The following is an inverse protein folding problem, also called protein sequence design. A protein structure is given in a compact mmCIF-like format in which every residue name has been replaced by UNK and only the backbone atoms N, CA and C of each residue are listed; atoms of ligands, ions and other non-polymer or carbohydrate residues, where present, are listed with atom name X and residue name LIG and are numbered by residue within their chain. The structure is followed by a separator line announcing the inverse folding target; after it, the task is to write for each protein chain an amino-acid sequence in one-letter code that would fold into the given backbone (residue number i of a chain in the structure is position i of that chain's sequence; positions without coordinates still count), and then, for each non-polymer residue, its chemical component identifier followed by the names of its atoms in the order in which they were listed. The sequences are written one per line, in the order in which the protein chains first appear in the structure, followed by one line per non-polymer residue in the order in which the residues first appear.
data_IF_980185046746
#
_entry.id   IF_980185046746
#
_cell.length_a   1.000
_cell.length_b   1.000
_cell.length_c   1.000
_cell.angle_alpha   90.00
_cell.angle_beta   90.00
_cell.angle_gamma   90.00
#
_symmetry.space_group_name_H-M   'P 1'
#
loop_
_entity.id
_entity.type
_entity.pdbx_description
1 polymer ?
#
# COMPACT_ATOMS: atom_id res chain seq x y z
N UNK A 1 8.84 -15.01 17.23
CA UNK A 1 9.82 -16.38 17.83
C UNK A 1 9.92 -17.43 18.44
N UNK A 2 8.96 -18.09 19.30
CA UNK A 2 8.15 -19.37 20.42
C UNK A 2 7.98 -20.32 19.38
N UNK A 3 7.83 -20.09 18.08
CA UNK A 3 6.82 -21.55 16.76
C UNK A 3 8.26 -21.76 16.05
N UNK A 4 9.15 -21.11 15.70
CA UNK A 4 10.39 -20.91 15.00
C UNK A 4 11.42 -22.30 15.65
N UNK A 5 11.13 -21.92 16.67
CA UNK A 5 12.04 -22.76 18.05
C UNK A 5 11.77 -24.48 17.79
N UNK A 6 10.00 -24.01 17.90
CA UNK A 6 9.70 -25.47 17.85
C UNK A 6 9.37 -26.48 16.46
N UNK A 7 9.19 -25.94 15.30
CA UNK A 7 9.43 -26.61 14.21
C UNK A 7 10.86 -27.09 14.34
N UNK A 8 12.63 -26.39 13.81
CA UNK A 8 13.41 -26.62 14.33
C UNK A 8 13.89 -27.65 14.93
N UNK A 9 13.67 -28.12 16.44
CA UNK A 9 13.34 -28.65 17.38
C UNK A 9 12.76 -30.52 16.49
N UNK A 10 11.71 -29.72 16.11
CA UNK A 10 10.95 -31.61 15.23
C UNK A 10 11.71 -31.36 13.85
N UNK A 11 12.29 -31.02 13.10
CA UNK A 11 13.16 -31.22 12.72
C UNK A 11 14.49 -31.95 12.53
N UNK A 12 14.88 -31.36 13.71
CA UNK A 12 16.43 -31.94 14.06
C UNK A 12 16.59 -33.46 14.74
N UNK A 13 15.23 -34.06 15.78
CA UNK A 13 14.43 -34.74 15.99
C UNK A 13 14.21 -35.70 14.60
N UNK A 14 13.90 -35.76 13.57
CA UNK A 14 14.02 -36.60 13.02
C UNK A 14 15.07 -36.76 11.62
N UNK A 15 15.79 -35.68 11.49
CA UNK A 15 16.76 -36.17 10.77
C UNK A 15 17.90 -37.01 11.75
N UNK A 16 17.84 -36.45 13.51
CA UNK A 16 18.78 -37.50 14.21
C UNK A 16 18.04 -38.95 13.94
N UNK A 17 16.91 -39.08 13.72
CA UNK A 17 15.92 -40.54 14.03
C UNK A 17 16.37 -41.20 12.55
N UNK A 18 15.77 -40.72 11.85
CA UNK A 18 16.72 -41.32 10.23
C UNK A 18 18.09 -41.19 9.81
N UNK A 19 18.76 -40.25 10.93
CA UNK A 19 20.42 -40.32 11.23
C UNK A 19 20.73 -41.95 12.30
N UNK A 20 19.91 -42.12 13.03
CA UNK A 20 20.45 -42.91 14.05
C UNK A 20 19.75 -44.59 13.86
N UNK A 21 18.74 -45.01 12.66
CA UNK A 21 18.59 -45.61 11.63
C UNK A 21 19.35 -46.03 10.73
N UNK A 22 20.00 -45.08 10.21
CA UNK A 22 21.74 -45.57 9.36
C UNK A 22 22.48 -45.93 9.59
N UNK A 23 22.64 -45.67 10.79
CA UNK A 23 23.58 -46.00 11.67
C UNK A 23 23.48 -47.41 12.11
N UNK A 24 22.09 -47.71 13.02
CA UNK A 24 21.79 -48.78 13.30
C UNK A 24 21.66 -49.90 12.09
N UNK A 25 21.79 -49.48 10.59
CA UNK A 25 21.64 -50.07 9.51
C UNK A 25 23.34 -50.82 9.28
N UNK A 26 24.09 -49.56 9.52
CA UNK A 26 25.41 -50.14 9.21
C UNK A 26 25.72 -50.73 10.08
N UNK A 27 25.76 -50.81 11.39
CA UNK A 27 26.18 -51.66 12.33
C UNK A 27 25.35 -53.01 12.05
N UNK A 28 24.45 -53.01 12.03
CA UNK A 28 23.64 -54.67 11.82
C UNK A 28 24.34 -55.27 10.88
N UNK A 29 24.77 -54.21 9.57
CA UNK A 29 25.96 -54.86 8.33
C UNK A 29 27.04 -55.76 9.02
N UNK A 30 27.62 -54.66 9.75
CA UNK A 30 29.11 -54.96 10.07
C UNK A 30 28.51 -56.33 11.43
N UNK A 31 27.94 -56.00 12.19
CA UNK A 31 28.01 -57.62 13.00
C UNK A 31 27.22 -58.55 11.60
N UNK A 32 26.70 -58.79 11.09
CA UNK A 32 26.37 -59.61 9.96
C UNK A 32 27.65 -59.94 9.48
N UNK A 33 28.63 -59.43 9.08
CA UNK A 33 29.79 -59.56 8.00
C UNK A 33 30.75 -60.51 8.99
N UNK A 34 30.55 -60.24 10.17
CA UNK A 34 31.57 -60.49 11.49
C UNK A 34 31.28 -62.22 11.84
N UNK A 35 30.10 -62.64 11.73
CA UNK A 35 29.56 -63.64 12.65
C UNK A 35 29.04 -65.09 11.65
N UNK A 36 30.19 -66.00 10.80
CA UNK A 36 30.27 -66.94 10.34
C UNK A 36 28.47 -67.69 10.61
N UNK A 37 27.69 -67.39 11.27
CA UNK A 37 26.30 -68.47 10.79
C UNK A 37 25.36 -68.24 9.83
N UNK A 38 24.96 -69.37 9.10
CA UNK A 38 23.86 -69.68 8.29
C UNK A 38 23.09 -68.71 9.13
N UNK A 39 22.54 -67.47 8.49
CA UNK A 39 21.63 -66.61 8.36
C UNK A 39 20.80 -66.73 7.81
N UNK A 40 19.39 -66.82 8.57
CA UNK A 40 17.96 -67.12 7.73
C UNK A 40 17.39 -66.18 7.08
N UNK A 41 18.28 -66.25 5.52
CA UNK A 41 17.63 -65.33 4.34
C UNK A 41 16.57 -64.21 4.31
N UNK A 42 15.41 -65.15 4.46
CA UNK A 42 14.19 -64.78 4.83
C UNK A 42 13.71 -63.63 5.94
N UNK A 43 14.69 -63.94 7.45
CA UNK A 43 14.50 -63.34 8.36
C UNK A 43 15.17 -61.75 8.07
N UNK A 44 16.24 -61.91 7.54
CA UNK A 44 17.22 -60.61 6.91
C UNK A 44 16.21 -59.85 5.91
N UNK A 45 15.70 -60.04 5.49
CA UNK A 45 15.18 -59.72 4.37
C UNK A 45 13.66 -58.82 4.79
N UNK A 46 13.35 -59.57 6.08
CA UNK A 46 11.81 -58.69 6.12
C UNK A 46 12.70 -57.43 7.44
N UNK A 47 13.98 -57.62 8.19
CA UNK A 47 14.10 -57.00 9.28
C UNK A 47 14.84 -55.76 8.06
N UNK A 48 15.31 -55.55 6.93
CA UNK A 48 15.81 -54.90 6.25
C UNK A 48 14.86 -53.95 5.72
N UNK A 49 13.81 -54.83 4.81
CA UNK A 49 12.78 -54.96 3.85
C UNK A 49 11.59 -53.78 4.42
N UNK A 50 11.37 -54.25 5.80
CA UNK A 50 10.24 -53.28 6.67
C UNK A 50 10.51 -52.14 6.52
N UNK A 51 11.83 -51.61 7.52
CA UNK A 51 12.50 -50.19 7.78
C UNK A 51 12.50 -49.29 5.95
N UNK A 52 13.02 -49.96 4.85
CA UNK A 52 13.15 -49.19 3.91
C UNK A 52 12.00 -49.42 3.17
N UNK A 53 10.71 -49.98 3.05
CA UNK A 53 9.58 -49.55 2.64
C UNK A 53 8.94 -48.33 3.64
N UNK A 54 9.47 -48.33 4.97
CA UNK A 54 8.78 -47.22 5.75
C UNK A 54 9.41 -45.83 5.73
N UNK A 55 10.99 -46.29 5.14
CA UNK A 55 11.37 -44.87 4.86
C UNK A 55 10.70 -44.33 3.78
N UNK A 56 10.81 -45.12 2.41
CA UNK A 56 10.65 -44.67 1.21
C UNK A 56 8.98 -44.60 1.17
N UNK A 57 7.97 -44.71 1.81
CA UNK A 57 6.72 -44.17 2.31
C UNK A 57 6.41 -42.95 3.15
N UNK A 58 7.62 -42.98 4.21
CA UNK A 58 7.30 -41.08 4.59
C UNK A 58 8.27 -40.36 4.09
N UNK A 59 8.74 -40.84 2.82
CA UNK A 59 9.78 -39.80 2.09
C UNK A 59 8.63 -39.45 0.81
N UNK A 60 8.20 -40.58 0.25
CA UNK A 60 6.82 -39.69 -0.74
C UNK A 60 5.66 -39.10 -0.04
N UNK A 61 5.36 -39.57 1.32
CA UNK A 61 4.26 -38.63 2.05
C UNK A 61 4.78 -37.78 3.31
N UNK A 62 6.20 -37.04 2.71
CA UNK A 62 6.91 -36.02 3.69
C UNK A 62 5.93 -34.70 3.52
N UNK A 63 5.72 -34.38 2.36
CA UNK A 63 5.24 -33.19 2.25
C UNK A 63 3.49 -33.10 2.54
N UNK A 64 2.94 -34.54 2.73
CA UNK A 64 1.59 -34.52 2.74
C UNK A 64 1.63 -34.91 4.96
N UNK A 65 2.34 -35.28 5.27
CA UNK A 65 3.01 -35.20 6.87
C UNK A 65 3.21 -33.89 6.94
N UNK A 66 3.78 -33.04 6.54
CA UNK A 66 4.35 -31.54 6.82
C UNK A 66 2.89 -30.69 6.71
N UNK A 67 1.89 -30.80 6.06
CA UNK A 67 0.70 -30.19 5.85
C UNK A 67 -0.05 -30.67 6.90
N UNK A 68 -0.17 -32.07 7.34
CA UNK A 68 -1.43 -32.56 8.59
C UNK A 68 -0.63 -31.96 9.79
N UNK A 69 1.01 -31.76 9.96
CA UNK A 69 1.24 -31.18 11.03
C UNK A 69 1.28 -29.94 11.42
N UNK A 70 1.02 -28.79 9.93
CA UNK A 70 0.95 -27.60 9.76
C UNK A 70 -0.81 -27.63 10.27
N UNK A 71 -1.44 -28.64 10.08
CA UNK A 71 -2.80 -28.32 10.45
C UNK A 71 -3.69 -28.12 9.58
N UNK A 72 -3.36 -28.96 7.90
CA UNK A 72 -4.47 -28.91 7.13
C UNK A 72 -5.36 -30.13 6.92
N UNK A 73 -6.64 -30.20 6.79
CA UNK A 73 -7.38 -31.35 6.69
C UNK A 73 -7.47 -32.42 5.40
N UNK A 74 -7.61 -33.55 4.95
CA UNK A 74 -7.46 -34.44 4.48
C UNK A 74 -7.81 -33.76 2.90
N UNK A 75 -9.03 -32.94 2.58
CA UNK A 75 -9.83 -32.09 1.37
C UNK A 75 -8.82 -31.36 1.13
N UNK A 76 -8.02 -29.99 1.57
CA UNK A 76 -7.21 -29.50 1.47
C UNK A 76 -6.10 -29.62 1.00
N UNK A 77 -5.23 -31.17 1.55
CA UNK A 77 -4.60 -31.27 1.10
C UNK A 77 -4.68 -32.24 0.04
N UNK A 78 -5.56 -32.66 -0.34
CA UNK A 78 -5.76 -33.74 -1.92
C UNK A 78 -5.81 -32.41 -3.21
N UNK A 79 -5.71 -30.78 -2.53
CA UNK A 79 -5.72 -29.89 -3.61
C UNK A 79 -4.60 -29.31 -3.55
N UNK A 80 -3.98 -29.22 -2.69
CA UNK A 80 -2.36 -28.30 -2.01
C UNK A 80 -1.61 -29.38 -2.85
N UNK A 81 -1.17 -30.49 -2.93
CA UNK A 81 -0.49 -31.49 -3.63
C UNK A 81 -0.75 -31.68 -4.64
N UNK A 82 -1.55 -30.99 -5.83
CA UNK A 82 -1.45 -30.93 -7.14
C UNK A 82 -0.67 -29.85 -7.20
N UNK A 83 -0.77 -28.65 -6.78
CA UNK A 83 -0.05 -27.15 -6.89
C UNK A 83 1.53 -27.70 -7.23
N UNK A 84 2.06 -27.18 -7.82
CA UNK A 84 3.44 -26.94 -8.32
C UNK A 84 4.30 -27.14 -6.79
N UNK A 85 5.66 -26.95 -7.22
CA UNK A 85 6.82 -27.37 -5.95
C UNK A 85 6.52 -26.24 -4.92
N UNK A 86 6.90 -24.66 -6.04
CA UNK A 86 7.33 -23.99 -5.27
C UNK A 86 5.82 -23.55 -4.30
N UNK A 87 4.46 -23.30 -4.68
CA UNK A 87 3.51 -22.86 -4.56
C UNK A 87 2.90 -23.62 -3.28
N UNK A 88 3.54 -24.97 -3.18
CA UNK A 88 3.53 -26.35 -1.90
C UNK A 88 4.48 -25.74 -0.54
N UNK A 89 5.43 -24.92 -1.02
CA UNK A 89 6.63 -24.67 -0.12
C UNK A 89 6.36 -23.22 0.62
N UNK A 90 5.96 -22.32 -0.78
CA UNK A 90 5.05 -20.86 -0.05
C UNK A 90 4.14 -21.21 0.87
N UNK A 91 3.43 -22.03 0.41
CA UNK A 91 2.03 -22.13 1.61
C UNK A 91 2.62 -23.40 2.90
N UNK A 92 3.67 -23.95 2.55
CA UNK A 92 4.00 -24.82 4.24
C UNK A 92 4.38 -23.97 5.16
N UNK A 93 5.42 -22.71 4.40
CA UNK A 93 6.48 -21.53 5.04
C UNK A 93 5.31 -20.45 5.38
N UNK A 94 4.23 -20.38 4.62
CA UNK A 94 3.58 -19.37 5.19
C UNK A 94 3.18 -19.45 6.86
N UNK A 95 2.95 -18.65 7.50
CA UNK A 95 2.75 -18.21 8.97
C UNK A 95 1.18 -19.21 9.11
N UNK A 96 0.25 -18.35 8.43
CA UNK A 96 -1.31 -19.13 8.85
C UNK A 96 -1.82 -20.18 8.02
N UNK A 97 -2.47 -20.99 8.20
CA UNK A 97 -3.66 -21.69 7.45
C UNK A 97 -4.19 -21.36 6.62
N UNK A 98 -3.90 -21.73 5.25
CA UNK A 98 -4.72 -21.32 4.06
C UNK A 98 -6.36 -21.98 4.59
N UNK A 99 -7.49 -21.23 4.49
CA UNK A 99 -8.76 -22.03 4.20
C UNK A 99 -8.73 -22.20 2.25
N UNK A 100 -8.76 -23.46 2.11
CA UNK A 100 -8.03 -24.24 0.65
C UNK A 100 -9.72 -23.86 0.03
N UNK A 101 -10.72 -24.37 1.00
CA UNK A 101 -11.85 -24.74 0.63
C UNK A 101 -12.95 -23.32 -0.08
N UNK A 102 -12.40 -22.13 0.94
CA UNK A 102 -13.08 -21.08 0.57
C UNK A 102 -12.79 -20.11 -0.69
N UNK A 103 -11.38 -20.97 -1.46
CA UNK A 103 -10.95 -20.32 -2.92
C UNK A 103 -11.43 -21.20 -3.57
N UNK A 104 -11.41 -22.36 -3.74
CA UNK A 104 -11.46 -23.44 -4.10
C UNK A 104 -12.74 -23.56 -5.21
N UNK A 105 -14.14 -23.27 -4.65
CA UNK A 105 -15.42 -22.32 -5.39
C UNK A 105 -15.25 -21.68 -5.85
N UNK A 106 -14.52 -20.72 -6.03
CA UNK A 106 -14.24 -19.39 -6.65
C UNK A 106 -13.32 -19.00 -7.39
N UNK A 107 -11.92 -19.44 -7.32
CA UNK A 107 -10.80 -19.27 -8.21
C UNK A 107 -11.14 -19.43 -9.81
N UNK A 108 -10.44 -18.73 -10.58
CA UNK A 108 -9.98 -19.04 -11.86
C UNK A 108 -8.58 -19.68 -11.77
N UNK A 109 -7.68 -19.28 -11.16
CA UNK A 109 -6.52 -19.66 -10.72
C UNK A 109 -6.02 -20.45 -9.26
N UNK A 110 -4.82 -21.09 -9.28
CA UNK A 110 -4.79 -21.35 -7.89
C UNK A 110 -3.54 -20.78 -7.33
N UNK A 111 -4.18 -19.65 -7.09
CA UNK A 111 -2.92 -18.33 -6.25
C UNK A 111 -3.64 -18.09 -4.47
N UNK A 112 -3.61 -19.11 -3.78
CA UNK A 112 -4.21 -19.62 -2.54
C UNK A 112 -3.55 -18.60 -1.85
N UNK A 113 -2.06 -18.52 -1.45
CA UNK A 113 -1.49 -17.99 -0.67
C UNK A 113 -1.89 -16.57 -1.24
N UNK A 114 -1.99 -16.00 -2.43
CA UNK A 114 -1.90 -14.04 -2.52
C UNK A 114 -3.39 -13.82 -2.26
N UNK A 115 -4.30 -14.92 -2.74
CA UNK A 115 -6.07 -14.71 -2.08
C UNK A 115 -6.17 -14.34 -0.48
N UNK A 116 -5.14 -15.08 0.41
CA UNK A 116 -5.10 -15.17 1.69
C UNK A 116 -4.64 -13.95 2.07
N UNK A 117 -3.45 -13.30 1.69
CA UNK A 117 -2.75 -12.61 2.31
C UNK A 117 -3.35 -11.63 1.40
N UNK A 118 -4.31 -11.18 0.63
CA UNK A 118 -5.22 -10.00 0.11
C UNK A 118 -6.35 -9.59 0.54
N UNK A 119 -7.09 -11.01 1.12
CA UNK A 119 -8.42 -11.27 1.85
C UNK A 119 -8.15 -10.69 3.25
N UNK A 120 -6.58 -10.64 4.05
CA UNK A 120 -6.43 -10.26 5.48
C UNK A 120 -6.38 -8.73 5.22
N UNK A 121 -5.19 -8.13 3.83
CA UNK A 121 -5.00 -6.95 4.16
C UNK A 121 -6.52 -6.01 3.72
N UNK A 122 -6.77 -6.66 2.80
CA UNK A 122 -7.87 -5.73 2.12
C UNK A 122 -9.42 -5.82 3.35
N UNK A 123 -9.84 -7.13 3.52
CA UNK A 123 -11.36 -7.30 3.81
C UNK A 123 -11.98 -7.58 2.90
N UNK A 124 -11.64 -7.35 1.81
CA UNK A 124 -12.55 -7.47 0.64
C UNK A 124 -13.42 -8.64 0.35
N UNK A 125 -14.51 -8.96 -0.02
CA UNK A 125 -15.29 -9.71 -0.50
C UNK A 125 -14.23 -11.09 -1.05
N UNK A 126 -14.72 -12.20 -0.84
CA UNK A 126 -13.72 -13.54 -1.74
C UNK A 126 -13.52 -13.15 -3.26
N UNK A 127 -14.90 -12.81 -3.90
CA UNK A 127 -15.23 -13.20 -5.17
C UNK A 127 -14.07 -11.42 -5.59
N UNK A 128 -14.62 -10.28 -4.79
CA UNK A 128 -13.09 -8.89 -5.21
C UNK A 128 -11.93 -9.38 -5.22
N UNK A 129 -11.05 -10.34 -4.26
CA UNK A 129 -9.88 -10.55 -3.72
C UNK A 129 -9.53 -11.64 -5.04
N UNK A 130 -10.73 -12.47 -5.30
CA UNK A 130 -10.41 -13.31 -6.71
C UNK A 130 -10.16 -12.62 -7.79
N UNK A 131 -11.06 -11.75 -8.50
CA UNK A 131 -10.61 -10.95 -9.34
C UNK A 131 -9.26 -9.82 -9.29
N UNK A 132 -9.31 -9.42 -8.37
CA UNK A 132 -8.08 -8.35 -7.77
C UNK A 132 -6.88 -9.07 -8.29
N UNK A 133 -6.33 -10.18 -7.98
CA UNK A 133 -5.43 -11.48 -7.41
C UNK A 133 -5.04 -12.23 -8.72
N UNK A 134 -6.12 -12.34 -9.47
CA UNK A 134 -5.85 -12.64 -10.95
C UNK A 134 -5.37 -11.74 -11.66
N UNK A 135 -6.32 -10.84 -11.95
CA UNK A 135 -5.43 -9.49 -12.64
C UNK A 135 -4.16 -8.89 -12.15
N UNK A 136 -4.17 -8.86 -10.76
CA UNK A 136 -2.56 -8.54 -10.61
C UNK A 136 -1.61 -9.81 -10.85
N UNK A 137 -1.94 -10.92 -10.97
CA UNK A 137 -0.67 -11.92 -11.22
C UNK A 137 -0.11 -11.52 -12.56
N UNK A 138 -1.20 -11.34 -13.34
CA UNK A 138 -0.90 -11.27 -14.75
C UNK A 138 0.46 -10.09 -15.12
N UNK A 139 0.42 -9.12 -13.95
CA UNK A 139 1.22 -7.88 -13.96
C UNK A 139 2.17 -7.94 -13.23
N UNK A 140 2.60 -9.07 -12.63
CA UNK A 140 3.05 -9.06 -11.02
C UNK A 140 4.57 -9.14 -11.27
N UNK A 141 5.01 -9.75 -12.90
CA UNK A 141 6.74 -9.28 -12.78
C UNK A 141 7.22 -8.06 -13.09
N UNK A 142 6.29 -6.90 -14.30
CA UNK A 142 6.44 -5.72 -14.48
C UNK A 142 6.03 -4.52 -13.17
N UNK A 143 5.35 -4.73 -11.96
CA UNK A 143 5.26 -4.16 -10.82
C UNK A 143 6.14 -4.45 -10.02
N UNK A 144 6.72 -5.56 -9.79
CA UNK A 144 7.86 -6.19 -8.94
C UNK A 144 9.10 -5.57 -9.67
N UNK A 145 9.21 -5.49 -11.35
CA UNK A 145 10.77 -5.20 -11.66
C UNK A 145 10.61 -3.42 -11.24
N UNK A 146 9.60 -2.78 -11.31
CA UNK A 146 9.07 -1.26 -11.00
C UNK A 146 9.38 -0.92 -9.11
N UNK A 147 9.42 -2.13 -8.95
CA UNK A 147 10.04 -2.05 -7.40
C UNK A 147 8.28 -2.05 -6.36
N UNK A 148 7.17 -2.40 -7.06
CA UNK A 148 5.82 -2.76 -6.14
C UNK A 148 5.58 -3.98 -5.87
N UNK A 149 5.94 -3.74 -4.36
CA UNK A 149 5.29 -5.05 -4.15
C UNK A 149 4.43 -5.52 -3.80
N UNK A 150 3.80 -7.15 -3.70
CA UNK A 150 2.27 -6.86 -2.51
C UNK A 150 1.91 -7.04 -1.62
N UNK A 151 3.02 -6.54 -0.78
CA UNK A 151 3.11 -6.14 0.81
C UNK A 151 2.82 -4.67 0.99
N UNK A 152 3.04 -3.67 -0.27
CA UNK A 152 2.82 -2.64 -0.50
C UNK A 152 1.37 -2.67 -1.14
N UNK A 153 0.97 -3.31 -2.22
CA UNK A 153 0.07 -3.12 -3.31
C UNK A 153 -1.37 -3.75 -2.05
N UNK A 154 -1.55 -4.67 -1.70
CA UNK A 154 -2.03 -4.86 -0.64
C UNK A 154 -2.90 -3.92 0.27
N UNK A 155 -2.19 -4.07 1.01
CA UNK A 155 -2.61 -2.78 2.02
C UNK A 155 -2.81 -1.06 1.77
N UNK A 156 -2.58 -0.78 0.10
CA UNK A 156 -3.07 0.28 0.00
C UNK A 156 -4.07 -0.27 -1.16
N UNK A 157 -5.01 -0.67 -1.60
CA UNK A 157 -5.66 -1.55 -2.44
C UNK A 157 -6.68 -0.57 -3.24
N UNK A 158 -6.75 0.46 -2.52
CA UNK A 158 -7.93 1.56 -2.86
C UNK A 158 -7.57 2.75 -3.65
N UNK A 159 -6.15 2.52 -3.16
CA UNK A 159 -5.50 3.45 -4.23
C UNK A 159 -4.45 2.98 -5.45
N UNK A 160 -4.30 1.34 -5.52
CA UNK A 160 -3.46 0.81 -6.18
C UNK A 160 -4.90 -0.45 -6.69
N UNK A 161 -5.69 0.37 -7.24
CA UNK A 161 -6.85 -0.37 -8.19
C UNK A 161 -6.24 -0.68 -9.61
N UNK A 162 -6.92 -1.68 -10.46
CA UNK A 162 -5.96 -2.47 -11.50
C UNK A 162 -5.93 -1.12 -12.25
N UNK A 163 -6.67 -0.61 -12.94
CA UNK A 163 -6.33 0.52 -13.57
C UNK A 163 -5.18 1.55 -13.68
N UNK A 164 -5.18 1.34 -12.06
CA UNK A 164 -4.23 2.19 -11.25
C UNK A 164 -2.79 1.66 -11.60
N UNK A 165 -2.53 0.46 -11.81
CA UNK A 165 -1.18 -0.64 -11.69
C UNK A 165 -1.58 -0.24 -13.07
N UNK A 166 -2.25 -0.63 -14.26
CA UNK A 166 -2.00 -0.49 -15.67
C UNK A 166 -1.07 1.09 -15.60
N UNK A 167 -1.89 2.14 -15.23
CA UNK A 167 -1.03 3.14 -15.40
C UNK A 167 0.72 3.80 -15.15
N UNK A 168 0.43 2.91 -13.94
CA UNK A 168 1.76 3.00 -13.31
C UNK A 168 3.07 1.62 -13.95
N UNK A 169 2.60 1.15 -14.56
CA UNK A 169 3.34 0.23 -15.58
C UNK A 169 3.69 0.84 -17.14
N UNK A 170 2.65 1.06 -17.70
CA UNK A 170 2.84 2.21 -19.22
C UNK A 170 3.40 3.64 -18.67
N UNK A 171 3.30 3.68 -17.63
CA UNK A 171 4.34 5.08 -17.63
C UNK A 171 5.55 4.73 -17.01
N UNK A 172 6.28 3.91 -16.95
CA UNK A 172 7.32 3.37 -16.18
C UNK A 172 7.82 3.82 -14.98
N UNK A 173 7.00 3.71 -14.10
CA UNK A 173 7.97 5.00 -12.70
C UNK A 173 7.83 4.06 -11.73
N UNK A 174 9.21 3.60 -11.54
CA UNK A 174 9.60 3.35 -10.15
C UNK A 174 8.95 3.53 -8.90
N UNK A 175 8.16 2.75 -8.13
CA UNK A 175 7.71 2.76 -6.93
C UNK A 175 8.35 3.87 -5.86
N UNK A 176 9.76 4.02 -5.70
CA UNK A 176 10.46 5.16 -5.33
C UNK A 176 10.49 6.69 -5.51
N UNK A 177 9.90 6.59 -6.83
CA UNK A 177 9.75 7.82 -7.59
C UNK A 177 8.22 8.31 -7.73
N UNK A 178 7.37 7.15 -8.14
CA UNK A 178 5.83 7.75 -7.72
C UNK A 178 5.44 8.12 -6.02
N UNK A 179 5.91 7.29 -5.30
CA UNK A 179 5.96 7.90 -3.78
C UNK A 179 5.97 8.99 -3.20
N UNK A 180 6.76 9.64 -3.61
CA UNK A 180 7.21 10.74 -4.02
C UNK A 180 5.98 11.78 -4.11
N UNK A 181 5.33 11.51 -5.11
CA UNK A 181 4.49 12.64 -5.73
C UNK A 181 3.01 12.13 -4.85
N UNK A 182 2.70 10.98 -4.76
CA UNK A 182 1.94 10.25 -4.07
C UNK A 182 1.49 10.29 -2.51
N UNK A 183 2.34 10.61 -1.85
CA UNK A 183 2.81 11.72 -0.36
C UNK A 183 2.23 12.16 -0.65
N UNK A 184 1.78 13.48 -1.38
CA UNK A 184 1.23 15.01 -1.50
C UNK A 184 0.07 15.04 -2.02
N UNK A 185 -0.89 15.66 -0.80
CA UNK A 185 -2.39 15.30 -1.26
C UNK A 185 -3.02 16.12 -2.27
N UNK A 186 -3.91 15.56 -2.65
CA UNK A 186 -4.18 15.76 -3.91
C UNK A 186 -3.68 15.27 -5.19
N UNK A 187 -2.06 14.38 -4.86
CA UNK A 187 -2.09 13.98 -6.28
C UNK A 187 -2.76 12.60 -6.50
N UNK A 188 -2.61 12.62 -7.71
CA UNK A 188 -3.55 11.33 -8.56
C UNK A 188 -2.63 10.59 -9.18
N UNK A 189 -3.09 9.25 -9.36
CA UNK A 189 -2.10 8.26 -10.33
C UNK A 189 -2.15 8.19 -11.44
N UNK A 190 -3.23 8.99 -12.04
CA UNK A 190 -3.68 9.07 -13.81
C UNK A 190 -2.79 10.36 -14.27
N UNK A 191 -1.81 11.07 -13.12
CA UNK A 191 -1.11 12.39 -13.51
C UNK A 191 0.13 12.29 -13.29
N UNK A 192 0.70 10.38 -12.67
CA UNK A 192 2.11 10.10 -12.41
C UNK A 192 3.16 10.67 -13.65
N UNK A 193 2.17 10.43 -14.68
CA UNK A 193 3.30 10.62 -15.85
C UNK A 193 4.26 11.88 -15.97
N UNK A 194 2.77 12.79 -16.36
CA UNK A 194 3.07 14.07 -16.44
C UNK A 194 3.67 15.13 -15.10
N UNK A 195 3.74 14.11 -13.92
CA UNK A 195 4.20 14.83 -12.94
C UNK A 195 5.79 14.62 -13.05
N UNK A 196 6.15 13.41 -13.49
CA UNK A 196 7.25 12.74 -13.28
C UNK A 196 8.25 13.85 -14.83
N UNK A 197 7.53 13.92 -16.22
CA UNK A 197 8.05 14.80 -16.63
C UNK A 197 7.94 15.91 -16.94
N UNK A 198 7.74 16.57 -16.03
CA UNK A 198 7.48 17.99 -15.54
C UNK A 198 9.12 18.49 -15.28
N UNK A 199 10.14 17.54 -14.52
CA UNK A 199 10.88 17.99 -13.65
C UNK A 199 10.93 19.18 -12.75
N UNK A 200 9.90 19.28 -12.59
CA UNK A 200 10.16 19.90 -11.06
C UNK A 200 9.55 18.92 -10.22
N UNK A 201 10.27 19.49 -8.68
CA UNK A 201 9.82 19.24 -7.51
C UNK A 201 8.41 18.63 -7.69
N UNK A 202 8.47 17.34 -6.53
CA UNK A 202 7.38 16.74 -6.38
C UNK A 202 5.89 18.00 -5.87
N UNK A 203 6.29 18.62 -5.19
CA UNK A 203 5.46 19.51 -4.59
C UNK A 203 4.67 20.27 -5.50
N UNK A 204 5.95 20.91 -5.84
CA UNK A 204 5.59 22.03 -7.52
C UNK A 204 4.83 21.29 -8.88
N UNK A 205 5.59 19.92 -8.67
CA UNK A 205 4.24 19.13 -9.92
C UNK A 205 3.10 19.21 -9.97
N UNK A 206 2.73 18.21 -8.43
CA UNK A 206 1.48 18.42 -7.73
C UNK A 206 0.55 19.15 -7.85
N UNK A 207 1.11 20.67 -7.34
CA UNK A 207 0.64 21.70 -7.51
C UNK A 207 0.06 22.38 -9.16
N UNK A 208 0.78 22.13 -10.08
CA UNK A 208 1.17 22.47 -10.95
C UNK A 208 0.30 22.01 -11.84
N UNK A 209 0.15 20.42 -11.96
CA UNK A 209 -0.32 19.50 -12.67
C UNK A 209 -2.24 19.21 -12.43
N UNK A 210 -2.53 18.82 -10.81
CA UNK A 210 -3.41 18.34 -10.33
C UNK A 210 -4.48 19.80 -10.07
N UNK A 211 -3.49 21.01 -9.91
CA UNK A 211 -4.23 22.01 -9.48
C UNK A 211 -4.08 23.59 -10.47
N UNK A 212 -4.36 23.00 -11.49
CA UNK A 212 -4.00 24.21 -12.87
C UNK A 212 -4.47 25.49 -12.90
N UNK A 213 -5.81 25.68 -11.75
CA UNK A 213 -6.53 26.46 -11.49
C UNK A 213 -7.92 25.88 -12.20
N UNK A 214 -8.79 27.38 -11.65
CA UNK A 214 -10.30 27.19 -12.08
C UNK A 214 -10.07 27.63 -13.55
N UNK A 215 -10.44 26.86 -14.34
CA UNK A 215 -10.68 27.13 -15.88
C UNK A 215 -12.09 27.31 -16.06
N UNK A 216 -12.68 27.73 -16.22
CA UNK A 216 -14.32 28.04 -16.63
C UNK A 216 -14.93 26.85 -17.67
N UNK A 217 -13.95 27.18 -18.46
CA UNK A 217 -14.17 26.05 -19.82
C UNK A 217 -13.96 24.49 -19.64
N UNK A 218 -13.23 24.13 -18.48
CA UNK A 218 -13.06 22.61 -18.19
C UNK A 218 -13.98 22.44 -17.06
N UNK A 219 -15.07 21.70 -17.16
CA UNK A 219 -15.65 21.04 -16.59
C UNK A 219 -15.49 20.51 -14.65
N UNK A 220 -13.87 19.86 -15.20
CA UNK A 220 -13.02 19.21 -13.91
C UNK A 220 -12.22 19.71 -13.27
N UNK A 221 -12.25 21.18 -13.29
CA UNK A 221 -11.71 21.95 -12.29
C UNK A 221 -11.22 21.89 -10.71
N UNK A 222 -10.40 21.31 -10.41
CA UNK A 222 -10.11 20.68 -9.02
C UNK A 222 -9.52 22.04 -8.41
N UNK A 223 -10.27 22.15 -6.94
CA UNK A 223 -9.92 23.53 -6.10
C UNK A 223 -8.88 22.15 -4.99
N UNK A 224 -7.97 23.43 -4.67
CA UNK A 224 -6.94 22.87 -3.19
C UNK A 224 -7.21 23.80 -2.16
N UNK A 225 -8.19 23.14 -0.77
CA UNK A 225 -8.16 23.62 0.23
C UNK A 225 -7.05 23.91 0.91
N UNK A 226 -6.73 24.75 1.17
CA UNK A 226 -5.34 25.02 2.22
C UNK A 226 -5.35 24.30 3.29
N UNK A 227 -4.24 23.72 4.33
CA UNK A 227 -4.37 23.09 5.29
C UNK A 227 -4.06 23.65 6.62
N UNK A 228 -3.35 24.67 6.21
CA UNK A 228 -3.03 25.56 7.44
C UNK A 228 -3.70 27.22 7.22
N UNK A 229 -4.60 27.56 6.99
CA UNK A 229 -5.07 28.91 6.52
C UNK A 229 -4.44 29.83 7.67
N UNK A 230 -4.20 29.77 8.72
CA UNK A 230 -3.51 30.72 9.38
C UNK A 230 -1.60 31.26 9.30
N UNK A 231 -1.10 30.21 8.53
CA UNK A 231 0.40 30.39 8.09
C UNK A 231 -0.01 32.26 6.95
N UNK A 232 0.93 32.99 7.18
CA UNK A 232 1.01 33.99 6.67
C UNK A 232 1.76 34.10 5.40
N UNK A 233 2.20 33.04 4.79
CA UNK A 233 3.07 32.65 3.75
C UNK A 233 1.88 31.86 2.85
N UNK A 234 0.94 31.81 2.79
CA UNK A 234 -0.72 30.57 1.98
C UNK A 234 -0.31 31.32 0.87
N UNK A 235 -0.80 30.81 -0.07
CA UNK A 235 -0.61 30.75 -1.62
C UNK A 235 -2.04 30.82 -2.09
N UNK A 236 -2.67 31.89 -1.83
CA UNK A 236 -4.58 32.05 -2.28
C UNK A 236 -4.43 32.41 -3.70
N UNK A 237 -5.08 31.75 -4.65
CA UNK A 237 -5.27 32.14 -5.88
C UNK A 237 -6.44 31.37 -6.48
N UNK A 238 -6.38 31.82 -7.97
CA UNK A 238 -7.47 31.21 -8.58
C UNK A 238 -7.43 29.15 -8.65
N UNK A 239 -7.84 28.08 -7.70
CA UNK A 239 -7.74 26.98 -7.78
C UNK A 239 -7.33 26.90 -6.49
N UNK A 240 -6.94 27.86 -5.60
CA UNK A 240 -6.56 27.56 -4.00
C UNK A 240 -7.11 28.62 -3.27
N UNK A 241 -8.27 27.69 -2.63
CA UNK A 241 -8.98 28.43 -0.81
C UNK A 241 -8.31 28.25 -0.10
N UNK A 242 -8.86 28.69 0.54
CA UNK A 242 -9.43 28.47 2.38
C UNK A 242 -10.31 27.67 2.77
N UNK A 243 -10.92 27.39 3.90
CA UNK A 243 -12.33 26.88 4.25
C UNK A 243 -13.63 27.98 4.28
N UNK A 244 -14.47 27.45 3.87
CA UNK A 244 -15.89 28.55 3.77
C UNK A 244 -15.97 28.94 5.10
N UNK A 245 -15.68 28.34 6.23
CA UNK A 245 -15.71 28.83 7.31
C UNK A 245 -14.34 29.61 8.55
N UNK A 246 -13.70 29.65 7.30
CA UNK A 246 -12.54 30.13 7.77
C UNK A 246 -12.42 31.80 8.05
N UNK A 247 -11.86 32.14 9.61
CA UNK A 247 -12.16 33.30 9.81
C UNK A 247 -10.47 33.60 10.91
N UNK A 248 -10.00 34.87 10.26
CA UNK A 248 -8.70 34.85 11.08
C UNK A 248 -8.73 35.11 12.39
N UNK A 249 -7.98 34.63 13.52
CA UNK A 249 -8.62 34.74 14.78
C UNK A 249 -8.61 36.24 15.51
N UNK A 250 -6.97 36.97 14.52
CA UNK A 250 -6.77 38.08 14.90
C UNK A 250 -7.28 39.16 14.02
N UNK A 251 -8.00 39.20 13.29
CA UNK A 251 -9.28 40.20 12.75
C UNK A 251 -9.65 41.23 13.81
N UNK A 252 -8.74 42.43 13.28
CA UNK A 252 -9.12 43.92 13.99
C UNK A 252 -9.76 45.23 12.90
N UNK A 253 -10.23 46.15 13.11
CA UNK A 253 -10.30 47.30 12.51
C UNK A 253 -9.35 48.01 12.55
N UNK A 254 -9.15 48.62 11.62
CA UNK A 254 -8.21 49.21 10.95
C UNK A 254 -8.15 50.67 11.37
N UNK A 255 -7.45 51.39 12.28
CA UNK A 255 -7.15 52.70 12.62
C UNK A 255 -7.04 53.97 11.73
N UNK A 256 -7.34 54.12 10.31
CA UNK A 256 -6.85 54.64 9.07
C UNK A 256 -8.34 54.93 8.19
N UNK A 257 -8.54 56.28 7.92
CA UNK A 257 -9.64 56.69 6.84
C UNK A 257 -9.74 55.32 5.89
N UNK A 258 -11.30 55.11 5.31
CA UNK A 258 -11.66 53.92 4.46
C UNK A 258 -12.77 54.97 4.22
N UNK A 259 -12.70 54.51 2.75
CA UNK A 259 -13.95 54.88 1.21
C UNK A 259 -15.39 54.73 1.68
N UNK A 260 -15.38 53.24 2.13
CA UNK A 260 -16.71 52.84 2.05
C UNK A 260 -17.49 52.47 3.34
N UNK A 261 -16.49 51.25 3.76
CA UNK A 261 -16.76 50.72 5.08
C UNK A 261 -15.52 50.10 6.29
N UNK A 262 -15.83 50.25 7.29
CA UNK A 262 -14.42 49.85 8.20
C UNK A 262 -13.97 49.04 8.18
N UNK A 263 -12.17 48.80 7.62
CA UNK A 263 -11.70 47.91 6.96
C UNK A 263 -11.30 46.90 8.34
N UNK A 264 -10.95 45.70 7.92
CA UNK A 264 -10.59 44.68 9.00
C UNK A 264 -9.62 43.98 8.32
N UNK A 265 -8.41 44.02 9.33
CA UNK A 265 -7.37 43.24 8.58
C UNK A 265 -6.70 42.10 10.07
N UNK A 266 -5.54 41.04 9.68
CA UNK A 266 -5.17 40.71 10.75
C UNK A 266 -4.04 41.60 11.02
N UNK A 267 -3.98 41.45 12.35
CA UNK A 267 -3.32 42.80 13.55
C UNK A 267 -1.99 43.01 13.39
N UNK A 268 -0.92 42.16 12.84
CA UNK A 268 0.06 42.44 12.28
C UNK A 268 0.18 43.48 10.98
N UNK A 269 -0.61 43.27 9.91
CA UNK A 269 -1.11 43.69 8.67
C UNK A 269 -1.91 45.17 9.22
N UNK A 270 -2.52 45.51 10.38
CA UNK A 270 -3.47 46.40 10.43
C UNK A 270 -2.13 47.45 10.89
N UNK A 271 -1.15 47.23 12.02
CA UNK A 271 -0.38 47.46 12.71
C UNK A 271 0.60 47.90 11.27
N UNK A 272 0.94 47.36 10.60
CA UNK A 272 2.05 47.75 9.68
C UNK A 272 1.34 48.75 8.59
N UNK A 273 -0.05 48.45 8.05
CA UNK A 273 -0.38 49.90 7.52
C UNK A 273 -0.86 50.84 8.11
N UNK A 274 -1.32 50.74 9.73
CA UNK A 274 -1.46 52.23 10.26
C UNK A 274 -0.29 53.12 10.34
N UNK A 275 0.75 52.29 10.67
CA UNK A 275 2.42 53.08 10.62
C UNK A 275 2.85 53.37 9.24
N UNK A 276 2.69 52.75 8.28
CA UNK A 276 2.85 53.10 6.47
C UNK A 276 2.20 54.47 6.59
N UNK A 277 0.42 54.55 7.33
CA UNK A 277 -0.19 55.50 6.81
C UNK A 277 0.00 56.91 7.99
N UNK A 278 1.02 56.84 9.05
CA UNK A 278 1.44 57.80 9.73
C UNK A 278 2.86 58.66 9.32
N UNK A 279 3.81 57.60 8.48
CA UNK A 279 4.94 57.89 7.89
C UNK A 279 4.40 58.73 6.46
N UNK A 280 3.51 58.29 5.91
CA UNK A 280 2.99 59.19 4.78
C UNK A 280 2.16 60.38 4.69
N UNK A 281 1.43 60.36 5.64
CA UNK A 281 1.42 61.68 6.55
C UNK A 281 2.16 62.38 6.38
N UNK A 282 3.70 62.34 7.36
CA UNK A 282 4.73 63.45 7.39
C UNK A 282 5.09 63.81 5.90
N UNK A 283 5.09 63.34 5.06
CA UNK A 283 5.60 63.15 4.06
C UNK A 283 4.50 63.78 2.80
N UNK A 284 3.74 64.36 3.25
CA UNK A 284 2.48 64.94 2.44
C UNK A 284 1.41 64.11 1.72
N UNK A 285 1.38 62.48 2.00
CA UNK A 285 0.69 61.62 0.94
C UNK A 285 -0.52 61.19 2.06
N UNK A 286 -2.16 61.17 1.73
CA UNK A 286 -2.96 60.43 2.60
C UNK A 286 -3.38 59.33 1.68
N UNK A 287 -3.51 58.21 2.03
CA UNK A 287 -3.85 56.62 1.89
C UNK A 287 -5.34 56.32 2.64
N UNK A 288 -6.33 55.69 2.04
CA UNK A 288 -7.61 55.03 2.70
C UNK A 288 -7.27 53.53 2.28
N UNK A 289 -7.85 53.02 3.24
CA UNK A 289 -8.98 51.47 3.13
C UNK A 289 -9.73 51.67 1.69
N UNK A 290 -9.47 50.86 0.80
CA UNK A 290 -10.81 50.33 -0.63
C UNK A 290 -10.98 49.26 0.16
N UNK A 291 -10.65 48.26 0.19
CA UNK A 291 -10.90 47.06 0.44
C UNK A 291 -9.78 46.06 1.50
N UNK A 292 -10.67 45.59 2.32
CA UNK A 292 -9.94 44.90 3.43
C UNK A 292 -10.45 42.88 3.64
N UNK A 293 -10.41 42.51 4.35
CA UNK A 293 -11.40 41.13 4.83
C UNK A 293 -12.25 41.01 4.61
N UNK A 294 -12.72 40.19 3.46
CA UNK A 294 -14.07 39.68 2.87
C UNK A 294 -14.07 38.46 3.33
N UNK A 295 -15.53 38.28 3.82
CA UNK A 295 -16.20 36.76 4.43
C UNK A 295 -16.35 36.12 3.19
N UNK A 296 -16.46 34.75 3.53
CA UNK A 296 -17.34 33.44 2.35
C UNK A 296 -18.42 34.13 1.32
N UNK A 297 -19.14 34.96 2.51
CA UNK A 297 -20.77 35.28 1.99
C UNK A 297 -20.36 36.35 0.82
N UNK A 298 -19.93 37.31 1.25
CA UNK A 298 -19.70 38.77 1.02
C UNK A 298 -18.88 38.67 -0.48
N UNK A 299 -17.68 37.16 0.08
CA UNK A 299 -16.69 37.11 -1.42
C UNK A 299 -17.63 36.61 -2.69
N UNK A 300 -18.67 35.26 -2.16
CA UNK A 300 -19.57 35.07 -3.01
C UNK A 300 -20.80 35.96 -3.65
N UNK A 301 -21.11 36.72 -2.87
CA UNK A 301 -22.15 38.03 -3.51
C UNK A 301 -21.65 38.57 -4.38
N UNK A 302 -20.21 39.53 -4.25
CA UNK A 302 -19.25 40.08 -5.80
C UNK A 302 -19.10 38.89 -6.24
N UNK A 303 -19.08 37.91 -6.06
CA UNK A 303 -18.44 36.78 -7.08
C UNK A 303 -19.76 36.74 -8.27
N UNK A 304 -20.69 36.53 -7.46
CA UNK A 304 -22.05 36.25 -8.35
C UNK A 304 -22.32 37.83 -9.35
N UNK A 305 -22.18 38.73 -8.56
CA UNK A 305 -22.12 40.03 -9.27
C UNK A 305 -21.73 40.08 -10.42
N UNK A 306 -20.22 39.73 -10.69
CA UNK A 306 -19.60 39.77 -11.32
C UNK A 306 -19.67 38.76 -12.94
N UNK A 307 -20.15 37.42 -12.25
CA UNK A 307 -20.81 36.91 -12.72
C UNK A 307 -21.48 37.05 -13.93
N UNK A 308 -22.91 38.03 -13.60
CA UNK A 308 -23.97 38.18 -13.84
C UNK A 308 -23.82 39.01 -14.86
N UNK A 309 -22.88 40.19 -14.75
CA UNK A 309 -22.28 41.26 -15.61
C UNK A 309 -22.01 40.89 -16.80
N UNK A 310 -20.86 39.38 -16.83
CA UNK A 310 -20.02 39.55 -18.03
C UNK A 310 -20.63 38.34 -18.64
N UNK A 311 -21.47 37.73 -17.89
CA UNK A 311 -22.09 36.12 -18.99
C UNK A 311 -23.69 36.70 -19.84
#
# INVERSE_FOLDING_TARGET
MKNITYNMKTICKWNSFVFHVLILYNDLGEFMAKKKRKVNTKRIAIVVMIPAICITLLIANFTSIRLSIKGYHKEDKKVVLKLEKEDIKDILDYDQIIDISKWDKVKNDAHYLLYDEYYRASKKSVKKVVYYIDSYYERMEDLNYLGYTSDILFKNSDIYTISNLDILISANVPYKKAKKYLAIKGAQITDIKEYVASGLSPLKAVLQISYPGIDSSKKDSRSYTIENPEDTLILIKNGFSVPSDYVPKDLRDVNIPYETEVGQMRDEAASALEKMYKDGLKQGYSIAVKSSYRSYETQLAVYNEYFAMYD
#
